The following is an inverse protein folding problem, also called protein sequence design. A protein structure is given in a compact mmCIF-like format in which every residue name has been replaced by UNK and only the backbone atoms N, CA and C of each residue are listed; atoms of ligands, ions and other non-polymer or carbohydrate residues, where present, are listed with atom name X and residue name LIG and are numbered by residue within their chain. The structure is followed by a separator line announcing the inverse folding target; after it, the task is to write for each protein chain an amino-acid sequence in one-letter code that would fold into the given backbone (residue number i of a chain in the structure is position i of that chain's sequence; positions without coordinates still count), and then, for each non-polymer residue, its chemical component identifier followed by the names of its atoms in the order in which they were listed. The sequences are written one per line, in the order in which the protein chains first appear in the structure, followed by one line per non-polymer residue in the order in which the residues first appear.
data_IF_588728457346
#
_entry.id   IF_588728457346
#
_cell.length_a   1.000
_cell.length_b   1.000
_cell.length_c   1.000
_cell.angle_alpha   90.00
_cell.angle_beta   90.00
_cell.angle_gamma   90.00
#
_symmetry.space_group_name_H-M   'P 1'
#
loop_
_entity.id
_entity.type
_entity.pdbx_description
1 polymer ?
#
# COMPACT_ATOMS: atom_id res chain seq x y z
N UNK A 1 -9.95 12.91 -8.48
CA UNK A 1 -9.25 11.74 -8.03
C UNK A 1 -7.79 11.64 -7.93
N UNK A 2 -7.55 11.28 -6.86
CA UNK A 2 -6.27 11.24 -6.21
C UNK A 2 -5.02 10.44 -6.86
N UNK A 3 -4.05 11.59 -7.20
CA UNK A 3 -2.49 11.24 -7.23
C UNK A 3 -1.81 10.30 -6.12
N UNK A 4 -1.09 9.54 -7.14
CA UNK A 4 -0.35 8.51 -6.30
C UNK A 4 1.02 9.16 -6.42
N UNK A 5 1.64 8.86 -5.38
CA UNK A 5 3.37 9.12 -5.35
C UNK A 5 4.06 7.94 -4.75
N UNK A 6 4.96 7.86 -5.69
CA UNK A 6 5.49 6.57 -5.12
C UNK A 6 6.53 6.99 -4.82
N UNK A 7 6.89 6.26 -3.13
CA UNK A 7 8.47 6.72 -2.82
C UNK A 7 9.43 6.07 -3.34
N UNK A 8 10.55 6.28 -3.03
CA UNK A 8 12.09 5.71 -3.46
C UNK A 8 11.84 4.02 -2.94
N UNK A 9 11.50 3.92 -1.79
CA UNK A 9 11.71 2.47 -0.94
C UNK A 9 10.22 1.70 -1.37
N UNK A 10 9.01 2.46 -1.90
CA UNK A 10 8.07 1.78 -2.71
C UNK A 10 8.71 0.95 -3.91
N UNK A 11 9.29 2.13 -4.78
CA UNK A 11 9.83 1.32 -5.88
C UNK A 11 10.69 0.36 -5.71
N UNK A 12 11.67 0.30 -4.86
CA UNK A 12 12.53 -0.78 -4.96
C UNK A 12 11.65 -2.25 -4.05
N UNK A 13 11.06 -1.81 -3.31
CA UNK A 13 10.10 -2.62 -2.59
C UNK A 13 9.32 -3.40 -3.70
N UNK A 14 8.54 -2.62 -4.76
CA UNK A 14 7.76 -3.13 -5.73
C UNK A 14 8.80 -4.10 -6.76
N UNK A 15 9.77 -3.77 -6.97
CA UNK A 15 10.62 -4.97 -7.67
C UNK A 15 10.93 -5.99 -7.22
N UNK A 16 10.84 -6.35 -6.21
CA UNK A 16 10.57 -7.80 -5.83
C UNK A 16 9.18 -8.74 -6.23
N UNK A 17 8.54 -7.61 -6.25
CA UNK A 17 6.96 -8.58 -7.00
C UNK A 17 7.00 -8.13 -8.21
N UNK A 18 7.58 -7.92 -8.87
CA UNK A 18 6.84 -7.60 -10.44
C UNK A 18 6.86 -8.82 -11.36
N UNK A 19 7.17 -9.77 -10.61
CA UNK A 19 6.69 -11.07 -12.09
C UNK A 19 5.72 -11.92 -11.37
N UNK A 20 5.26 -11.51 -10.06
CA UNK A 20 4.49 -12.15 -9.11
C UNK A 20 2.92 -11.33 -9.84
N UNK A 21 2.33 -12.84 -11.04
CA UNK A 21 1.37 -12.09 -11.02
C UNK A 21 0.00 -12.06 -10.48
N UNK A 22 -0.49 -12.80 -9.10
CA UNK A 22 -1.95 -12.54 -8.20
C UNK A 22 -1.39 -11.26 -7.65
N UNK A 23 0.14 -11.20 -6.80
CA UNK A 23 0.18 -10.29 -6.11
C UNK A 23 -0.13 -8.60 -6.80
N UNK A 24 0.68 -8.31 -8.09
CA UNK A 24 0.20 -7.41 -8.75
C UNK A 24 -0.51 -6.96 -8.95
N UNK A 25 -1.62 -8.06 -9.55
CA UNK A 25 -3.40 -8.02 -9.61
C UNK A 25 -4.29 -7.90 -8.50
N UNK A 26 -3.67 -8.12 -7.47
CA UNK A 26 -4.67 -7.79 -6.09
C UNK A 26 -4.16 -6.45 -5.67
N UNK A 27 -2.54 -5.71 -6.06
CA UNK A 27 -2.30 -4.70 -5.62
C UNK A 27 -2.79 -3.69 -6.65
N UNK A 28 -3.27 -3.92 -7.94
CA UNK A 28 -3.75 -3.23 -8.96
C UNK A 28 -5.29 -2.78 -8.48
N UNK A 29 -5.66 -4.08 -7.75
CA UNK A 29 -7.20 -3.80 -7.49
C UNK A 29 -7.05 -2.42 -6.24
N UNK A 30 -6.92 -2.50 -5.25
CA UNK A 30 -6.58 -1.51 -4.01
C UNK A 30 -6.47 -0.34 -4.66
N UNK A 31 -4.74 -0.39 -5.39
CA UNK A 31 -4.53 1.27 -6.00
C UNK A 31 -5.71 1.73 -6.25
N UNK A 32 -6.11 1.49 -7.57
CA UNK A 32 -7.55 1.99 -8.02
C UNK A 32 -8.42 2.28 -6.93
N UNK A 33 -8.80 1.52 -6.04
CA UNK A 33 -9.99 2.22 -4.58
C UNK A 33 -8.93 3.29 -4.37
N UNK A 34 -7.41 3.23 -4.10
CA UNK A 34 -7.45 4.63 -3.52
C UNK A 34 -7.29 5.65 -4.29
N UNK A 35 -7.06 5.51 -5.54
CA UNK A 35 -7.00 6.56 -6.40
C UNK A 35 -8.36 7.19 -7.09
N UNK A 36 -9.23 6.12 -6.54
CA UNK A 36 -11.11 6.64 -6.63
C UNK A 36 -11.68 7.11 -5.63
N UNK A 37 -10.91 7.13 -4.30
CA UNK A 37 -11.92 7.72 -3.15
C UNK A 37 -12.65 7.02 -2.74
N UNK A 38 -12.22 5.50 -3.28
CA UNK A 38 -13.22 4.23 -2.29
C UNK A 38 -12.81 3.78 -1.33
N UNK A 39 -13.74 3.25 -0.14
CA UNK A 39 -13.39 2.76 0.52
C UNK A 39 -12.45 1.16 0.61
N UNK A 40 -12.06 1.28 1.25
CA UNK A 40 -10.60 -0.26 1.10
C UNK A 40 -11.60 -1.39 1.40
N UNK A 41 -12.27 -2.68 0.77
CA UNK A 41 -12.86 -3.61 1.21
C UNK A 41 -12.49 -4.10 2.69
N UNK A 42 -13.41 -4.71 3.65
CA UNK A 42 -12.91 -5.06 4.94
C UNK A 42 -11.95 -6.35 4.32
N UNK A 43 -11.90 -7.14 3.33
CA UNK A 43 -11.32 -8.55 3.56
C UNK A 43 -9.47 -7.73 3.54
N UNK A 44 -9.26 -7.12 3.14
CA UNK A 44 -8.11 -6.22 2.81
C UNK A 44 -7.24 -6.04 4.06
N UNK A 45 -8.83 -5.64 5.66
CA UNK A 45 -7.96 -5.47 6.75
C UNK A 45 -7.41 -4.33 6.71
N UNK A 46 -8.12 -2.71 6.01
CA UNK A 46 -7.37 -1.88 5.98
C UNK A 46 -7.32 -0.87 7.74
N UNK A 47 -6.12 -0.54 8.25
CA UNK A 47 -6.30 -0.40 9.56
C UNK A 47 -4.93 0.97 9.78
N UNK A 48 -5.25 1.96 10.42
CA UNK A 48 -4.19 3.08 10.96
C UNK A 48 -3.14 2.23 11.34
N UNK A 49 -1.88 2.18 11.57
CA UNK A 49 -0.16 2.52 12.27
C UNK A 49 0.05 3.34 13.10
N UNK A 50 0.94 2.69 13.72
CA UNK A 50 1.17 3.37 14.97
C UNK A 50 2.88 3.10 15.09
N UNK A 51 3.62 3.71 16.07
CA UNK A 51 5.05 3.61 16.06
C UNK A 51 5.69 4.57 15.31
N UNK A 52 6.76 3.18 14.48
CA UNK A 52 7.92 4.31 12.76
C UNK A 52 6.87 4.57 12.31
N UNK A 53 5.90 3.96 11.35
CA UNK A 53 4.80 4.77 10.60
C UNK A 53 3.51 5.28 11.20
N UNK A 54 3.45 6.02 11.74
CA UNK A 54 2.81 6.73 12.45
C UNK A 54 1.79 7.55 11.43
N UNK A 55 0.19 7.32 11.31
CA UNK A 55 0.10 8.13 10.28
C UNK A 55 -0.59 7.91 9.31
N UNK A 56 0.23 6.49 8.94
CA UNK A 56 -0.18 5.58 8.19
C UNK A 56 -0.92 4.64 7.72
N UNK A 57 -1.67 4.55 6.84
CA UNK A 57 -2.22 3.11 6.74
C UNK A 57 -1.87 2.12 6.26
N UNK A 58 -2.46 0.71 6.83
CA UNK A 58 -1.75 -0.44 6.28
C UNK A 58 -2.75 -1.15 5.64
N UNK A 59 -2.83 -1.93 4.40
CA UNK A 59 -3.77 -3.43 4.43
C UNK A 59 -2.91 -4.62 3.72
N UNK A 60 -3.71 -5.37 4.04
CA UNK A 60 -3.51 -7.05 3.77
C UNK A 60 -3.69 -7.13 1.83
N UNK A 61 -2.76 -6.94 1.22
CA UNK A 61 -2.97 -6.82 -0.18
C UNK A 61 -3.94 -8.63 -0.79
N UNK A 62 -2.66 -9.72 0.07
CA UNK A 62 -2.95 -11.25 -0.25
C UNK A 62 -1.90 -11.73 0.74
N UNK A 63 -2.30 -12.26 1.61
CA UNK A 63 -1.62 -12.75 2.62
C UNK A 63 -1.39 -12.03 3.43
N UNK A 64 -0.03 -12.10 3.46
CA UNK A 64 1.83 -11.67 4.12
C UNK A 64 2.18 -10.74 2.98
N UNK A 65 1.29 -10.23 2.10
CA UNK A 65 1.99 -8.85 1.22
C UNK A 65 1.08 -7.75 1.83
N UNK A 66 1.51 -7.07 2.36
CA UNK A 66 1.24 -5.57 3.04
C UNK A 66 1.47 -4.36 2.35
N UNK A 67 0.67 -3.20 2.06
CA UNK A 67 0.83 -2.07 1.39
C UNK A 67 0.50 -1.11 2.39
N UNK A 68 1.54 0.02 2.58
CA UNK A 68 1.60 0.95 3.71
C UNK A 68 1.62 2.62 3.18
N UNK A 69 0.61 2.87 3.22
CA UNK A 69 0.15 4.46 1.96
C UNK A 69 -0.11 5.25 3.29
N UNK A 70 0.25 7.35 3.10
CA UNK A 70 0.02 8.06 3.65
C UNK A 70 -0.91 9.16 2.66
N UNK A 71 -2.14 9.32 3.07
CA UNK A 71 -3.15 10.31 2.52
C UNK A 71 -2.96 11.69 2.77
N UNK A 72 -1.84 12.18 2.07
CA UNK A 72 -1.65 13.75 2.16
C UNK A 72 -2.69 14.71 1.62
N UNK A 73 -2.50 15.92 2.42
CA UNK A 73 -3.43 16.91 1.61
C UNK A 73 -3.23 16.76 0.27
N UNK A 74 -3.92 18.01 -0.94
CA UNK A 74 -3.57 18.20 -1.94
C UNK A 74 -4.00 16.96 -2.97
N UNK A 75 -4.55 15.98 -2.25
CA UNK A 75 -5.02 14.82 -3.34
C UNK A 75 -4.37 14.12 -3.59
N UNK A 76 -3.15 13.81 -2.82
CA UNK A 76 -1.85 12.98 -2.86
C UNK A 76 -2.04 12.29 -2.54
N UNK A 77 -1.43 10.56 -2.89
CA UNK A 77 -1.34 9.71 -2.04
C UNK A 77 -0.03 9.14 -1.92
N UNK A 78 0.48 8.94 -1.07
CA UNK A 78 2.36 8.46 -1.10
C UNK A 78 2.02 7.23 -0.86
N UNK A 79 2.97 6.06 -1.78
CA UNK A 79 2.79 4.81 -1.54
C UNK A 79 4.40 4.32 -1.01
N UNK A 80 4.33 4.28 0.53
CA UNK A 80 5.17 4.17 1.47
C UNK A 80 6.06 2.64 1.27
N UNK A 81 5.39 1.59 1.53
CA UNK A 81 6.48 0.71 0.98
C UNK A 81 5.27 -0.64 1.15
N UNK A 82 5.89 -1.33 0.65
CA UNK A 82 5.05 -2.58 0.07
C UNK A 82 6.22 -4.00 0.33
N UNK A 83 5.67 -4.75 1.11
CA UNK A 83 6.16 -6.49 1.14
C UNK A 83 5.80 -7.14 2.42
N UNK A 84 6.26 -8.20 3.15
CA UNK A 84 6.25 -8.79 3.99
C UNK A 84 5.59 -8.03 5.07
N UNK A 85 5.53 -8.97 6.56
CA UNK A 85 5.35 -8.06 7.79
C UNK A 85 7.17 -8.16 7.86
N UNK A 86 8.13 -9.24 7.97
CA UNK A 86 8.97 -9.75 8.27
C UNK A 86 10.15 -7.85 7.37
N UNK A 87 9.82 -7.94 5.88
CA UNK A 87 10.63 -6.62 5.39
C UNK A 87 10.09 -5.59 5.77
N UNK A 88 9.14 -5.21 6.64
CA UNK A 88 8.11 -3.93 6.60
C UNK A 88 8.92 -3.66 8.44
N UNK A 89 8.39 -4.48 9.05
CA UNK A 89 8.91 -4.11 10.22
C UNK A 89 9.32 -4.77 11.26
N UNK A 90 10.64 -5.58 10.31
CA UNK A 90 12.09 -6.23 11.02
C UNK A 90 11.57 -7.95 11.41
#
# INVERSE_FOLDING_TARGET
MKRLFLSTQYKKDYKKYKNDFKKKEALKEVLKLLKEEKPIPAKFLPHMLHGEYKGCMECHIQGDFLLIWFDKVNDIIELVRLGSHSELFG
#
